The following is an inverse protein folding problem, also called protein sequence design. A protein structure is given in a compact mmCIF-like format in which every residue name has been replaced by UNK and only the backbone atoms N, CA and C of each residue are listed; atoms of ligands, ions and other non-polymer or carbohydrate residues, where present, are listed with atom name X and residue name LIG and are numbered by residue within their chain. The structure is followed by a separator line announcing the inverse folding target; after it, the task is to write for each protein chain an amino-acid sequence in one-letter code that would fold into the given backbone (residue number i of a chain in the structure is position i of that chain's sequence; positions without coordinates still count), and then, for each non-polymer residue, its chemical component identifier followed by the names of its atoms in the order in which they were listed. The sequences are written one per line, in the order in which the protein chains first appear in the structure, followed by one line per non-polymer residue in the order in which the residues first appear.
data_IF_176180468025
#
_entry.id   IF_176180468025
#
_cell.length_a   1.000
_cell.length_b   1.000
_cell.length_c   1.000
_cell.angle_alpha   90.00
_cell.angle_beta   90.00
_cell.angle_gamma   90.00
#
_symmetry.space_group_name_H-M   'P 1'
#
loop_
_entity.id
_entity.type
_entity.pdbx_description
1 polymer ?
#
# COMPACT_ATOMS: atom_id res chain seq x y z
N UNK A 1 -40.26 7.21 -12.17
CA UNK A 1 -39.28 7.51 -13.47
C UNK A 1 -37.89 6.40 -12.85
N UNK A 2 -37.99 6.35 -11.66
CA UNK A 2 -36.30 5.54 -11.02
C UNK A 2 -36.44 3.72 -11.38
N UNK A 3 -37.30 3.40 -11.85
CA UNK A 3 -36.67 1.97 -12.31
C UNK A 3 -35.97 1.43 -13.69
N UNK A 4 -36.05 2.69 -14.88
CA UNK A 4 -35.64 2.43 -16.30
C UNK A 4 -34.15 2.10 -16.32
N UNK A 5 -33.71 3.39 -14.79
CA UNK A 5 -31.84 3.23 -15.23
C UNK A 5 -31.19 2.07 -14.48
N UNK A 6 -31.99 1.17 -13.25
CA UNK A 6 -31.41 0.02 -12.36
C UNK A 6 -31.23 -1.03 -13.62
N UNK A 7 -31.98 -1.35 -14.68
CA UNK A 7 -32.08 -1.94 -14.89
C UNK A 7 -30.99 -1.75 -16.22
N UNK A 8 -30.73 -0.84 -16.68
CA UNK A 8 -29.61 -0.65 -17.63
C UNK A 8 -28.07 -1.06 -17.55
N UNK A 9 -27.62 -0.66 -16.10
CA UNK A 9 -26.52 -1.03 -15.42
C UNK A 9 -25.69 -2.36 -16.16
N UNK A 10 -26.82 -3.63 -15.28
CA UNK A 10 -27.36 -4.81 -15.55
C UNK A 10 -26.93 -5.17 -16.88
N UNK A 11 -27.99 -5.04 -17.80
CA UNK A 11 -28.01 -5.13 -19.08
C UNK A 11 -26.99 -4.44 -19.82
N UNK A 12 -26.16 -3.94 -19.23
CA UNK A 12 -24.88 -3.02 -20.22
C UNK A 12 -23.80 -4.33 -20.19
N UNK A 13 -23.49 -4.60 -18.78
CA UNK A 13 -22.45 -5.78 -18.18
C UNK A 13 -22.51 -7.11 -19.44
N UNK A 14 -23.84 -7.24 -19.78
CA UNK A 14 -24.29 -8.78 -20.23
C UNK A 14 -24.88 -8.25 -21.83
N UNK A 15 -24.91 -7.37 -22.27
CA UNK A 15 -24.64 -6.92 -24.04
C UNK A 15 -23.56 -7.03 -24.45
N UNK A 16 -22.88 -7.52 -25.02
CA UNK A 16 -21.60 -7.88 -26.03
C UNK A 16 -21.56 -6.73 -26.99
N UNK A 17 -21.43 -5.49 -26.84
CA UNK A 17 -20.81 -4.22 -27.23
C UNK A 17 -19.60 -4.28 -27.12
N UNK A 18 -18.79 -3.75 -28.09
CA UNK A 18 -17.10 -3.65 -28.58
C UNK A 18 -16.47 -2.91 -27.24
N UNK A 19 -15.77 -3.51 -26.45
CA UNK A 19 -14.90 -2.70 -25.64
C UNK A 19 -13.82 -1.81 -25.76
N UNK A 20 -14.30 -0.38 -24.75
CA UNK A 20 -13.42 0.35 -24.94
C UNK A 20 -11.93 0.11 -24.65
N UNK A 21 -11.32 -0.90 -24.31
CA UNK A 21 -9.82 -1.83 -24.04
C UNK A 21 -9.37 -1.72 -25.27
N UNK A 22 -8.39 -1.25 -25.46
CA UNK A 22 -7.49 -1.44 -26.68
C UNK A 22 -6.18 -2.47 -26.32
N UNK A 23 -6.02 -3.48 -26.70
CA UNK A 23 -4.84 -4.11 -26.16
C UNK A 23 -3.58 -4.35 -27.73
N UNK A 24 -1.95 -3.87 -26.73
CA UNK A 24 -1.57 -3.76 -27.37
C UNK A 24 -0.33 -4.57 -26.48
N UNK A 25 1.13 -4.67 -27.96
CA UNK A 25 1.85 -5.10 -26.87
C UNK A 25 2.41 -4.43 -25.80
N UNK A 26 2.45 -5.13 -24.68
CA UNK A 26 2.75 -4.74 -23.12
C UNK A 26 1.55 -4.65 -22.28
N UNK A 27 0.56 -4.37 -22.81
CA UNK A 27 -0.96 -4.60 -22.14
C UNK A 27 -2.38 -4.13 -23.06
N UNK A 28 -2.92 -3.83 -21.64
CA UNK A 28 -4.33 -3.05 -22.26
C UNK A 28 -4.38 -1.37 -21.90
N UNK A 29 -5.53 -0.59 -22.44
CA UNK A 29 -5.23 0.46 -22.37
C UNK A 29 -6.57 1.09 -22.71
N UNK A 30 -7.20 1.87 -21.83
CA UNK A 30 -8.65 1.98 -21.62
C UNK A 30 -8.32 3.71 -21.51
N UNK A 31 -8.69 4.56 -22.79
CA UNK A 31 -9.17 5.74 -22.77
C UNK A 31 -10.76 6.64 -22.34
N UNK A 32 -10.31 7.05 -20.89
CA UNK A 32 -11.70 7.63 -20.45
C UNK A 32 -12.59 9.07 -20.71
N UNK A 33 -11.62 9.59 -21.72
CA UNK A 33 -11.62 10.86 -22.53
C UNK A 33 -10.69 11.85 -22.97
N UNK A 34 -10.83 12.44 -23.61
CA UNK A 34 -9.79 13.89 -24.49
C UNK A 34 -8.81 14.34 -23.19
N UNK A 35 -9.32 14.94 -22.17
CA UNK A 35 -8.82 15.17 -20.88
C UNK A 35 -8.62 14.39 -19.96
N UNK A 36 -8.89 13.10 -19.75
CA UNK A 36 -8.80 12.05 -18.75
C UNK A 36 -7.74 11.25 -18.88
N UNK A 37 -7.17 10.41 -18.01
CA UNK A 37 -5.82 9.60 -17.78
C UNK A 37 -6.42 8.56 -18.73
N UNK A 38 -5.14 7.83 -19.39
CA UNK A 38 -5.56 6.83 -19.62
C UNK A 38 -5.40 5.55 -18.26
N UNK A 39 -6.38 4.63 -18.54
CA UNK A 39 -5.77 3.60 -17.66
C UNK A 39 -5.11 2.85 -18.62
N UNK A 40 -3.93 1.87 -17.56
CA UNK A 40 -3.16 1.03 -18.41
C UNK A 40 -3.27 -0.19 -17.44
N UNK A 41 -3.14 -1.40 -17.88
CA UNK A 41 -2.58 -2.36 -17.64
C UNK A 41 -1.16 -3.01 -18.17
N UNK A 42 0.01 -2.93 -17.38
CA UNK A 42 0.86 -3.68 -17.92
C UNK A 42 0.75 -5.20 -17.91
N UNK A 43 1.60 -5.42 -18.96
CA UNK A 43 1.63 -7.20 -18.94
C UNK A 43 2.01 -8.18 -18.51
N UNK A 44 3.35 -7.47 -17.77
CA UNK A 44 3.57 -7.80 -16.35
C UNK A 44 3.26 -6.61 -15.01
N UNK A 45 2.76 -7.39 -14.31
CA UNK A 45 2.85 -6.88 -12.46
C UNK A 45 4.20 -6.65 -11.76
N UNK A 46 4.40 -5.14 -11.75
CA UNK A 46 5.68 -4.92 -10.83
C UNK A 46 4.93 -5.16 -9.78
N UNK A 47 6.39 -5.43 -9.00
CA UNK A 47 6.11 -5.55 -7.22
C UNK A 47 5.09 -4.55 -6.59
N UNK A 48 5.81 -3.21 -6.99
CA UNK A 48 5.45 -1.66 -6.37
C UNK A 48 5.03 -0.38 -7.47
N UNK A 49 4.66 0.06 -7.22
CA UNK A 49 5.03 1.68 -8.66
C UNK A 49 6.17 1.79 -8.30
N UNK A 50 6.59 1.73 -9.57
CA UNK A 50 7.88 2.53 -10.25
C UNK A 50 7.98 4.07 -10.35
N UNK A 51 9.22 4.37 -9.38
CA UNK A 51 9.17 5.78 -9.24
C UNK A 51 9.41 6.68 -10.88
N UNK A 52 9.63 6.01 -11.90
CA UNK A 52 9.72 6.39 -13.58
C UNK A 52 9.55 5.44 -14.11
N UNK A 53 8.39 5.45 -15.12
CA UNK A 53 7.54 4.38 -16.18
C UNK A 53 8.14 4.55 -17.35
N UNK A 54 8.94 4.08 -18.25
CA UNK A 54 8.99 4.17 -19.62
C UNK A 54 8.23 3.95 -20.38
N UNK A 55 7.95 4.77 -21.28
CA UNK A 55 6.96 4.53 -22.42
C UNK A 55 7.36 3.22 -23.07
N UNK A 56 8.20 2.64 -23.18
CA UNK A 56 8.61 1.41 -23.91
C UNK A 56 7.72 0.35 -23.00
N UNK A 57 7.23 0.30 -21.90
CA UNK A 57 6.81 -0.49 -20.48
C UNK A 57 5.29 -0.51 -21.02
N UNK A 58 4.83 0.75 -21.51
CA UNK A 58 3.11 1.03 -21.66
C UNK A 58 2.83 0.16 -22.89
N UNK A 59 1.59 -0.43 -23.13
CA UNK A 59 0.87 -0.41 -24.28
C UNK A 59 1.06 -0.10 -25.45
N UNK A 60 1.34 -0.65 -26.23
CA UNK A 60 1.75 -0.02 -27.89
C UNK A 60 0.16 0.75 -28.21
N UNK A 61 -0.62 0.69 -27.58
CA UNK A 61 -2.10 0.99 -27.77
C UNK A 61 -2.30 2.25 -27.56
N UNK A 62 -1.50 2.74 -26.57
CA UNK A 62 -1.66 4.47 -26.30
C UNK A 62 -1.70 5.21 -27.59
N UNK A 63 -2.31 6.55 -27.01
CA UNK A 63 -2.51 7.32 -28.14
C UNK A 63 -0.73 8.06 -28.64
N UNK A 64 -1.13 8.61 -29.62
CA UNK A 64 0.17 9.51 -30.12
C UNK A 64 -0.26 10.76 -30.21
N UNK A 65 0.52 11.94 -30.14
CA UNK A 65 1.34 12.17 -29.28
C UNK A 65 0.90 11.55 -27.61
N UNK A 66 1.88 10.91 -27.01
CA UNK A 66 1.59 10.65 -25.56
C UNK A 66 0.82 11.09 -24.56
N UNK A 67 -0.55 10.37 -24.20
CA UNK A 67 -0.99 11.15 -22.75
C UNK A 67 -0.37 11.75 -21.96
N UNK A 68 -0.88 12.93 -21.61
CA UNK A 68 -0.49 13.62 -20.43
C UNK A 68 -0.01 13.25 -19.00
N UNK A 69 -0.91 12.36 -19.10
CA UNK A 69 -1.21 11.34 -17.89
C UNK A 69 -1.75 9.53 -18.10
N UNK A 70 -1.04 8.98 -17.14
CA UNK A 70 -1.54 7.67 -16.97
C UNK A 70 -2.00 7.57 -15.82
N UNK A 71 -2.58 5.94 -15.75
CA UNK A 71 -3.03 5.52 -14.43
C UNK A 71 -2.58 3.57 -14.82
N UNK A 72 -1.47 2.98 -14.10
CA UNK A 72 -1.65 1.57 -14.13
C UNK A 72 -2.36 1.21 -12.92
N UNK A 73 -3.12 0.12 -13.44
CA UNK A 73 -4.36 -0.55 -12.71
C UNK A 73 -3.74 -1.47 -12.52
N UNK A 74 -3.84 -2.06 -11.11
CA UNK A 74 -3.01 -3.21 -10.56
C UNK A 74 -4.41 -3.90 -9.40
N UNK A 75 -4.47 -5.25 -9.19
CA UNK A 75 -5.24 -5.97 -8.30
C UNK A 75 -4.29 -5.69 -6.88
N UNK A 76 -4.82 -4.95 -5.88
CA UNK A 76 -3.84 -5.13 -4.60
C UNK A 76 -3.85 -6.04 -3.79
N UNK A 77 -4.07 -7.29 -3.81
CA UNK A 77 -3.89 -8.80 -3.30
C UNK A 77 -3.64 -9.70 -4.47
N UNK A 78 -3.52 -9.79 -5.66
CA UNK A 78 -3.59 -10.90 -6.73
C UNK A 78 -1.96 -11.18 -6.38
N UNK A 79 -1.25 -12.65 -6.22
CA UNK A 79 -0.20 -12.77 -6.33
C UNK A 79 0.60 -12.58 -7.48
N UNK A 80 1.76 -12.40 -7.55
CA UNK A 80 2.65 -11.93 -8.95
C UNK A 80 2.10 -12.39 -9.90
N UNK A 81 2.49 -14.08 -9.31
CA UNK A 81 2.25 -14.85 -10.91
C UNK A 81 1.18 -15.41 -11.37
N UNK A 82 -0.21 -14.57 -10.81
CA UNK A 82 -1.42 -14.71 -11.12
C UNK A 82 -1.62 -13.78 -12.60
N UNK A 83 -1.84 -13.84 -13.44
CA UNK A 83 -2.23 -12.92 -14.96
C UNK A 83 -3.42 -12.05 -14.53
N UNK A 84 -2.49 -10.24 -14.43
CA UNK A 84 -3.55 -9.46 -14.21
C UNK A 84 -5.27 -9.57 -14.56
N UNK A 85 -6.04 -9.02 -13.75
CA UNK A 85 -7.54 -9.29 -14.40
C UNK A 85 -7.67 -8.31 -15.90
N UNK A 86 -8.15 -8.54 -17.05
CA UNK A 86 -8.45 -7.65 -18.17
C UNK A 86 -9.02 -6.92 -17.90
N UNK A 87 -8.34 -5.55 -17.73
CA UNK A 87 -9.30 -3.73 -17.65
C UNK A 87 -10.91 -3.82 -17.78
N UNK A 88 -10.62 -4.13 -19.29
CA UNK A 88 -12.14 -4.38 -20.14
C UNK A 88 -13.33 -5.30 -19.04
N UNK A 89 -13.01 -6.00 -18.11
CA UNK A 89 -13.32 -6.60 -17.28
C UNK A 89 -14.28 -6.05 -15.67
N UNK A 90 -13.17 -4.89 -15.92
CA UNK A 90 -13.45 -4.23 -14.48
C UNK A 90 -13.81 -2.78 -15.06
N UNK A 91 -13.41 -1.82 -15.78
CA UNK A 91 -13.60 -0.50 -16.24
C UNK A 91 -14.60 -0.36 -17.57
N UNK A 92 -15.34 -0.20 -17.89
CA UNK A 92 -16.09 -0.10 -18.95
C UNK A 92 -16.35 1.51 -19.57
N UNK A 93 -15.97 2.65 -20.04
CA UNK A 93 -16.26 3.68 -20.71
C UNK A 93 -17.35 3.88 -21.35
N UNK A 94 -18.71 4.39 -21.27
CA UNK A 94 -20.08 4.56 -22.05
C UNK A 94 -19.53 6.14 -22.55
N UNK A 95 -19.61 6.80 -22.31
CA UNK A 95 -19.07 7.64 -22.50
C UNK A 95 -18.09 8.75 -22.12
N UNK A 96 -17.19 9.67 -23.17
CA UNK A 96 -16.30 10.40 -22.79
C UNK A 96 -16.04 11.78 -20.87
N UNK A 97 -15.84 10.78 -20.12
CA UNK A 97 -15.98 11.25 -18.95
C UNK A 97 -16.64 10.53 -18.01
N UNK A 98 -17.45 9.60 -18.84
CA UNK A 98 -18.57 8.54 -17.64
C UNK A 98 -18.46 7.21 -18.10
N UNK A 99 -17.65 6.44 -17.02
CA UNK A 99 -17.16 4.92 -17.22
C UNK A 99 -18.47 4.07 -15.52
N UNK A 100 -18.20 3.04 -16.14
CA UNK A 100 -19.27 1.70 -15.19
C UNK A 100 -17.84 0.78 -14.78
N UNK A 101 -17.47 0.69 -13.14
CA UNK A 101 -16.53 -0.22 -12.60
C UNK A 101 -17.43 -1.04 -11.79
N UNK A 102 -16.72 -2.64 -12.51
CA UNK A 102 -17.55 -3.70 -11.53
C UNK A 102 -17.39 -3.72 -10.51
N UNK A 103 -18.66 -4.44 -9.77
CA UNK A 103 -18.57 -3.99 -8.03
C UNK A 103 -17.39 -4.79 -7.26
N UNK A 104 -16.87 -6.16 -8.17
CA UNK A 104 -15.62 -6.88 -7.70
C UNK A 104 -14.24 -5.82 -7.60
N UNK A 105 -14.10 -5.01 -8.39
CA UNK A 105 -13.19 -4.21 -8.41
C UNK A 105 -12.99 -2.85 -7.01
N UNK A 106 -14.24 -2.61 -6.33
CA UNK A 106 -14.53 -2.05 -5.04
C UNK A 106 -14.22 -3.08 -3.96
N UNK A 107 -14.97 -4.03 -4.23
CA UNK A 107 -14.59 -5.19 -2.92
C UNK A 107 -13.40 -5.09 -2.26
N UNK A 108 -13.04 -5.26 -0.72
CA UNK A 108 -12.27 -5.14 -0.12
C UNK A 108 -11.06 -6.18 -0.52
N UNK A 109 -11.47 -7.63 -0.92
CA UNK A 109 -10.46 -8.64 -1.12
C UNK A 109 -10.18 -8.51 -2.44
N UNK A 110 -10.89 -8.05 -3.87
CA UNK A 110 -10.55 -8.19 -4.96
C UNK A 110 -10.37 -6.52 -5.75
N UNK A 111 -10.28 -5.62 -4.56
CA UNK A 111 -10.17 -4.15 -5.30
C UNK A 111 -9.01 -3.82 -6.07
N UNK A 112 -9.36 -2.77 -6.85
CA UNK A 112 -8.46 -2.77 -8.24
C UNK A 112 -7.46 -1.08 -7.88
N UNK A 113 -6.34 -0.61 -7.44
CA UNK A 113 -5.54 0.24 -7.28
C UNK A 113 -4.97 0.53 -8.64
N UNK A 114 -4.75 2.09 -8.07
CA UNK A 114 -4.44 2.80 -9.38
C UNK A 114 -3.33 3.65 -9.08
N UNK A 115 -2.05 3.16 -9.52
CA UNK A 115 -0.61 4.39 -9.50
C UNK A 115 -0.29 5.38 -11.06
N UNK A 116 -0.88 6.58 -10.53
CA UNK A 116 -1.02 7.23 -11.35
C UNK A 116 0.03 8.23 -11.71
N UNK A 117 0.24 8.53 -13.03
CA UNK A 117 1.89 8.85 -13.18
C UNK A 117 1.57 10.22 -14.67
N UNK A 118 2.35 11.20 -14.29
CA UNK A 118 2.42 12.29 -15.59
C UNK A 118 3.63 11.98 -16.10
N UNK A 119 3.67 12.31 -17.65
CA UNK A 119 4.44 12.18 -18.92
C UNK A 119 5.30 13.83 -18.39
N UNK A 120 6.83 13.32 -18.29
CA UNK A 120 7.93 14.60 -18.43
C UNK A 120 8.70 14.50 -19.82
N UNK A 121 8.46 14.80 -20.81
CA UNK A 121 8.65 15.37 -22.08
C UNK A 121 10.06 15.44 -22.39
N UNK A 122 10.94 16.04 -21.33
CA UNK A 122 12.43 16.47 -20.83
C UNK A 122 12.76 14.49 -20.68
N UNK A 123 12.49 13.81 -19.93
CA UNK A 123 12.86 12.43 -19.83
C UNK A 123 12.22 11.57 -20.73
N UNK A 124 11.50 11.57 -21.48
CA UNK A 124 10.43 11.12 -22.08
C UNK A 124 9.80 9.39 -21.76
N UNK A 125 9.47 10.17 -20.59
CA UNK A 125 9.02 8.64 -19.81
C UNK A 125 8.11 9.09 -18.82
N UNK A 126 7.33 8.31 -17.97
CA UNK A 126 6.24 9.29 -16.89
C UNK A 126 6.36 9.23 -15.75
N UNK A 127 6.61 9.73 -15.11
CA UNK A 127 6.82 10.17 -13.30
C UNK A 127 5.75 10.05 -12.53
N UNK A 128 6.14 8.93 -11.15
CA UNK A 128 5.22 8.66 -10.62
C UNK A 128 4.44 10.05 -9.69
N UNK A 129 3.13 10.38 -9.96
CA UNK A 129 2.11 11.59 -9.39
C UNK A 129 1.79 11.08 -7.68
N UNK A 130 1.38 10.02 -7.95
CA UNK A 130 0.86 9.27 -6.87
C UNK A 130 0.54 7.65 -6.58
N UNK A 131 0.16 6.92 -6.06
CA UNK A 131 0.32 5.61 -5.61
C UNK A 131 -0.78 4.98 -4.86
N UNK A 132 -1.28 3.65 -5.36
CA UNK A 132 -1.93 2.71 -4.48
C UNK A 132 -3.34 3.31 -4.21
N UNK A 133 -3.94 4.77 -5.11
CA UNK A 133 -5.01 5.06 -4.59
C UNK A 133 -6.24 3.92 -5.41
N UNK A 134 -6.90 3.97 -4.51
CA UNK A 134 -8.31 3.31 -4.94
C UNK A 134 -8.91 3.30 -6.30
N UNK A 135 -9.28 2.52 -7.45
CA UNK A 135 -9.33 2.75 -8.39
C UNK A 135 -10.78 3.54 -8.47
N UNK A 136 -11.84 3.18 -7.64
CA UNK A 136 -12.99 4.34 -7.57
C UNK A 136 -12.91 5.43 -7.66
N UNK A 137 -12.09 5.72 -6.01
CA UNK A 137 -11.52 7.21 -5.56
C UNK A 137 -10.76 8.20 -7.07
N UNK A 138 -10.00 7.55 -7.29
CA UNK A 138 -9.03 8.17 -8.51
C UNK A 138 -9.77 8.03 -9.53
N UNK A 139 -10.65 7.41 -10.07
CA UNK A 139 -11.40 7.62 -11.56
C UNK A 139 -12.50 8.97 -11.08
N UNK A 140 -13.00 9.04 -9.70
CA UNK A 140 -14.06 10.06 -9.23
C UNK A 140 -13.06 11.70 -9.14
N UNK A 141 -11.83 11.49 -8.71
CA UNK A 141 -11.26 12.69 -9.08
C UNK A 141 -10.17 12.82 -10.17
N UNK A 142 -10.09 11.99 -10.98
CA UNK A 142 -9.69 12.35 -12.16
C UNK A 142 -10.61 12.80 -13.43
N UNK A 143 -12.29 13.43 -12.89
CA UNK A 143 -13.18 13.88 -13.66
C UNK A 143 -13.87 12.83 -14.48
N UNK A 144 -14.24 11.97 -13.69
CA UNK A 144 -15.25 10.93 -14.53
C UNK A 144 -16.63 11.18 -13.46
N UNK A 145 -17.22 11.99 -13.82
CA UNK A 145 -18.48 12.70 -13.64
C UNK A 145 -19.83 11.45 -12.80
N UNK A 146 -19.69 10.51 -14.09
CA UNK A 146 -20.88 9.75 -13.82
C UNK A 146 -19.97 8.06 -13.28
N UNK A 147 -19.62 7.82 -12.50
CA UNK A 147 -18.98 6.85 -12.24
C UNK A 147 -19.74 6.02 -11.71
N UNK A 148 -20.37 4.90 -11.89
CA UNK A 148 -21.71 4.08 -11.72
C UNK A 148 -20.95 2.51 -11.18
N UNK A 149 -20.95 2.16 -10.25
CA UNK A 149 -20.66 0.66 -9.95
C UNK A 149 -22.09 -0.52 -10.24
N UNK A 150 -21.92 -1.21 -10.53
CA UNK A 150 -22.58 -2.23 -11.51
C UNK A 150 -22.08 -3.63 -10.07
N UNK A 151 -23.32 -4.15 -9.54
CA UNK A 151 -23.04 -5.01 -9.19
C UNK A 151 -22.93 -6.31 -10.13
N UNK A 152 -22.27 -7.27 -9.75
CA UNK A 152 -21.86 -8.48 -10.45
C UNK A 152 -22.90 -9.42 -10.07
N UNK A 153 -23.59 -9.86 -10.83
CA UNK A 153 -24.58 -10.81 -10.96
C UNK A 153 -24.36 -12.33 -10.87
N UNK A 154 -24.60 -12.22 -9.57
CA UNK A 154 -24.70 -13.53 -8.73
C UNK A 154 -26.49 -14.11 -9.21
N UNK A 155 -26.90 -15.08 -9.51
CA UNK A 155 -28.15 -15.77 -9.19
C UNK A 155 -28.81 -15.37 -7.81
N UNK A 156 -29.84 -13.77 -7.56
CA UNK A 156 -30.11 -14.14 -6.51
C UNK A 156 -29.42 -12.52 -6.14
N UNK A 157 -29.96 -10.92 -6.61
CA UNK A 157 -29.94 -10.11 -5.84
C UNK A 157 -30.47 -9.25 -7.40
N UNK A 158 -31.31 -8.29 -7.30
CA UNK A 158 -32.85 -7.67 -8.06
C UNK A 158 -32.42 -6.30 -6.90
N UNK A 159 -31.22 -5.33 -6.60
CA UNK A 159 -31.40 -4.17 -6.21
C UNK A 159 -30.04 -3.28 -6.75
N UNK A 160 -30.19 -2.38 -6.64
CA UNK A 160 -29.19 -1.64 -7.08
C UNK A 160 -28.94 -0.11 -5.99
N UNK A 161 -27.87 -0.23 -5.10
CA UNK A 161 -28.05 0.96 -4.42
C UNK A 161 -27.19 1.73 -4.76
N UNK A 162 -27.61 3.22 -5.00
CA UNK A 162 -26.35 3.90 -4.73
C UNK A 162 -25.77 4.27 -3.54
N UNK A 163 -24.42 3.74 -2.95
CA UNK A 163 -23.83 4.12 -1.73
C UNK A 163 -23.44 5.50 -1.31
N UNK A 164 -24.15 6.06 -0.76
CA UNK A 164 -23.77 7.58 -0.48
C UNK A 164 -22.41 7.07 0.19
N UNK A 165 -21.23 8.29 -0.24
CA UNK A 165 -19.75 8.48 0.54
C UNK A 165 -19.43 8.14 1.68
N UNK A 166 -21.08 8.43 2.85
CA UNK A 166 -20.78 7.92 4.20
C UNK A 166 -20.95 6.05 4.38
N UNK A 167 -21.30 5.50 3.01
CA UNK A 167 -21.21 4.12 2.82
C UNK A 167 -20.70 3.63 2.78
N UNK A 168 -19.38 3.79 1.73
CA UNK A 168 -18.53 3.28 1.51
C UNK A 168 -17.26 2.47 2.91
N UNK A 169 -17.93 2.96 4.00
CA UNK A 169 -17.53 2.48 5.54
C UNK A 169 -17.93 1.08 6.31
N UNK A 170 -18.84 0.88 5.26
CA UNK A 170 -19.66 -0.25 6.27
C UNK A 170 -19.31 -1.41 5.05
N UNK A 171 -18.32 -2.10 6.05
CA UNK A 171 -17.59 -3.19 5.68
C UNK A 171 -19.07 -4.30 5.79
N UNK A 172 -19.32 -5.32 4.51
CA UNK A 172 -20.28 -6.49 4.73
C UNK A 172 -19.74 -7.56 5.50
N UNK A 173 -20.61 -7.52 7.24
CA UNK A 173 -20.19 -8.21 8.39
C UNK A 173 -20.13 -9.78 7.41
N UNK A 174 -18.92 -10.54 7.37
CA UNK A 174 -18.26 -11.78 7.27
C UNK A 174 -18.02 -12.11 6.06
N UNK A 175 -16.83 -11.56 5.35
CA UNK A 175 -15.99 -12.23 4.55
C UNK A 175 -14.48 -12.20 4.69
N UNK A 176 -13.67 -11.27 5.77
CA UNK A 176 -12.39 -10.75 5.81
C UNK A 176 -11.55 -11.63 7.25
N UNK A 177 -11.40 -12.93 6.62
CA UNK A 177 -10.75 -13.44 7.98
C UNK A 177 -9.49 -13.16 8.53
N UNK A 178 -9.36 -12.13 9.55
CA UNK A 178 -8.34 -11.21 9.46
C UNK A 178 -7.34 -12.18 10.49
N UNK A 179 -6.43 -11.99 10.34
CA UNK A 179 -5.30 -12.35 11.34
C UNK A 179 -4.67 -11.44 12.41
N UNK A 180 -5.25 -10.61 12.56
CA UNK A 180 -4.82 -9.49 13.85
C UNK A 180 -6.70 -8.90 13.46
N UNK A 181 -6.89 -7.70 15.11
CA UNK A 181 -7.66 -6.99 15.10
C UNK A 181 -6.93 -6.02 15.62
N UNK A 182 -5.80 -6.03 16.69
CA UNK A 182 -5.22 -5.02 16.99
C UNK A 182 -3.08 -4.83 16.25
N UNK A 183 -3.01 -3.60 16.07
CA UNK A 183 -2.02 -3.52 15.60
C UNK A 183 -1.14 -2.43 16.12
N UNK A 184 0.28 -2.36 16.11
CA UNK A 184 1.04 -1.20 16.47
C UNK A 184 1.66 -0.41 15.47
N UNK A 185 1.34 0.89 15.25
CA UNK A 185 2.25 1.43 14.39
C UNK A 185 3.23 2.72 15.14
N UNK A 186 3.96 3.39 14.52
CA UNK A 186 4.99 4.68 14.99
C UNK A 186 4.89 5.22 13.54
N UNK A 187 4.51 6.32 14.28
CA UNK A 187 4.39 7.68 13.43
C UNK A 187 5.72 8.13 12.49
N UNK A 188 5.67 8.25 11.14
CA UNK A 188 6.90 8.42 10.32
C UNK A 188 7.57 10.30 10.46
N UNK A 189 7.27 10.87 11.61
CA UNK A 189 7.15 12.25 12.04
C UNK A 189 9.28 12.86 11.35
N UNK A 190 9.85 11.22 12.03
CA UNK A 190 11.58 11.74 11.35
C UNK A 190 11.89 10.31 10.49
N UNK A 191 11.08 9.69 9.75
CA UNK A 191 11.89 8.58 8.40
C UNK A 191 12.87 9.56 7.36
N UNK A 192 14.13 9.20 7.69
CA UNK A 192 15.19 9.60 6.97
C UNK A 192 15.92 8.59 6.53
N UNK A 193 17.13 8.71 5.40
CA UNK A 193 17.85 7.86 5.35
C UNK A 193 18.76 7.83 6.65
N UNK A 194 19.26 6.06 6.98
CA UNK A 194 19.40 5.66 8.05
C UNK A 194 20.96 4.87 7.09
N UNK A 195 22.14 5.64 7.30
CA UNK A 195 23.64 5.51 7.11
C UNK A 195 23.83 4.02 7.59
N UNK A 196 23.77 3.58 8.72
CA UNK A 196 24.14 2.33 9.71
C UNK A 196 23.49 1.20 8.87
N UNK A 197 22.25 1.02 8.78
CA UNK A 197 21.26 0.07 7.80
C UNK A 197 21.85 0.07 6.50
N UNK A 198 22.17 1.15 5.67
CA UNK A 198 22.20 0.95 4.63
C UNK A 198 23.35 -0.05 4.23
N UNK A 199 24.47 -0.44 5.07
CA UNK A 199 25.35 -0.80 4.99
C UNK A 199 25.21 -2.10 4.31
N UNK A 200 24.03 -2.95 4.60
CA UNK A 200 23.29 -4.06 4.52
C UNK A 200 21.83 -4.07 4.01
N UNK A 201 21.50 -2.96 3.78
CA UNK A 201 20.49 -3.55 3.09
C UNK A 201 19.83 -2.53 1.46
N UNK A 202 20.00 -3.40 0.62
CA UNK A 202 20.05 -2.92 -0.56
C UNK A 202 19.41 -2.01 -1.07
N UNK A 203 18.23 -1.81 -0.88
CA UNK A 203 17.19 -0.68 -1.07
C UNK A 203 17.51 1.05 -0.76
N UNK A 204 18.80 0.94 0.26
CA UNK A 204 19.17 1.83 0.53
C UNK A 204 20.44 2.63 -0.07
N UNK A 205 20.88 1.95 -0.25
CA UNK A 205 22.19 1.73 -1.73
C UNK A 205 21.99 3.05 -2.95
N UNK A 206 20.35 2.60 -3.24
CA UNK A 206 20.35 3.38 -4.51
C UNK A 206 19.57 4.64 -5.00
N UNK A 207 20.03 6.13 -4.00
CA UNK A 207 19.71 7.41 -4.37
C UNK A 207 20.47 7.86 -5.74
N UNK A 208 21.21 7.01 -6.55
CA UNK A 208 22.00 7.28 -7.50
C UNK A 208 21.29 7.44 -8.81
N UNK A 209 20.12 6.69 -9.32
CA UNK A 209 19.24 6.61 -10.14
C UNK A 209 17.93 6.65 -10.14
N UNK A 210 16.97 7.10 -8.34
CA UNK A 210 15.84 7.56 -7.89
C UNK A 210 16.41 9.54 -7.87
N UNK A 211 15.74 10.23 -9.02
CA UNK A 211 15.79 11.48 -8.64
C UNK A 211 15.68 11.99 -8.04
N UNK A 212 15.76 12.21 -6.51
CA UNK A 212 15.83 12.86 -5.44
C UNK A 212 16.78 13.44 -4.97
N UNK A 213 18.58 12.76 -5.54
CA UNK A 213 19.44 13.83 -5.52
C UNK A 213 19.38 14.21 -6.27
N UNK A 214 19.45 15.76 -6.41
CA UNK A 214 19.27 17.04 -7.22
C UNK A 214 17.84 16.78 -7.90
N UNK A 215 16.66 17.38 -7.02
CA UNK A 215 15.30 18.40 -7.78
C UNK A 215 16.10 19.29 -8.35
N UNK A 216 16.13 19.44 -9.69
CA UNK A 216 16.78 20.73 -10.57
C UNK A 216 16.04 21.84 -10.19
N UNK A 217 16.79 23.23 -9.97
CA UNK A 217 16.28 24.19 -9.86
C UNK A 217 15.23 24.87 -11.29
N UNK A 218 14.46 24.47 -10.92
CA UNK A 218 13.44 24.59 -12.18
C UNK A 218 12.40 24.23 -12.03
N UNK A 219 11.79 23.07 -10.97
CA UNK A 219 10.34 22.72 -10.81
C UNK A 219 9.52 24.01 -10.77
N UNK A 220 9.12 24.53 -11.44
CA UNK A 220 8.09 25.47 -11.15
C UNK A 220 6.32 24.96 -10.36
N UNK A 221 6.42 25.49 -9.41
CA UNK A 221 5.17 25.36 -8.69
C UNK A 221 3.86 24.56 -9.63
N UNK A 222 3.80 23.20 -9.30
CA UNK A 222 2.61 22.73 -9.82
C UNK A 222 1.70 22.76 -8.75
N UNK A 223 0.76 23.64 -8.98
CA UNK A 223 -0.45 23.89 -7.70
C UNK A 223 -1.45 22.28 -7.57
N UNK A 224 -1.21 21.32 -6.62
CA UNK A 224 -2.00 20.79 -5.87
C UNK A 224 -3.19 21.61 -5.68
N UNK A 225 -4.08 22.57 -6.32
CA UNK A 225 -5.39 22.57 -5.75
C UNK A 225 -6.32 21.49 -5.18
N UNK A 226 -6.06 21.77 -3.36
CA UNK A 226 -6.71 21.36 -2.64
C UNK A 226 -7.74 22.09 -2.06
N UNK A 227 -8.74 21.87 -1.98
CA UNK A 227 -9.96 22.97 -1.58
C UNK A 227 -10.02 23.73 -0.39
N UNK A 228 -10.62 25.17 -0.75
CA UNK A 228 -11.13 25.88 0.16
C UNK A 228 -10.05 26.30 1.58
N UNK A 229 -9.05 27.28 1.52
CA UNK A 229 -8.38 28.03 2.61
C UNK A 229 -7.77 29.48 2.15
N UNK A 230 -8.47 30.35 2.92
CA UNK A 230 -8.84 31.81 2.28
C UNK A 230 -7.44 32.31 1.68
N UNK A 231 -7.42 32.76 0.97
CA UNK A 231 -6.32 33.79 0.14
C UNK A 231 -5.89 34.62 1.65
N UNK A 232 -4.69 34.25 2.15
CA UNK A 232 -3.07 35.26 2.64
C UNK A 232 -1.86 34.60 2.17
N UNK A 233 -1.70 35.90 1.82
CA UNK A 233 -0.42 35.61 0.47
C UNK A 233 1.58 34.91 0.92
N UNK A 234 2.26 34.78 0.50
CA UNK A 234 3.17 34.45 0.44
C UNK A 234 3.25 32.74 0.23
N UNK A 235 3.77 32.45 -1.20
CA UNK A 235 3.61 31.32 -1.55
C UNK A 235 5.35 30.78 -1.02
N UNK A 236 5.53 30.31 0.22
CA UNK A 236 6.84 29.52 1.11
C UNK A 236 6.21 28.50 0.41
N UNK A 237 7.53 27.96 -0.83
CA UNK A 237 7.96 26.32 -1.63
C UNK A 237 8.60 25.96 -0.25
N UNK A 238 7.72 24.67 0.43
CA UNK A 238 8.70 24.00 1.47
C UNK A 238 10.05 23.93 0.69
N UNK A 239 11.21 23.03 1.54
CA UNK A 239 12.34 22.42 1.46
C UNK A 239 12.33 20.97 0.75
N UNK A 240 13.14 20.34 -0.22
CA UNK A 240 12.51 18.94 -0.25
C UNK A 240 12.48 18.13 0.54
N UNK A 241 13.43 18.22 1.81
CA UNK A 241 13.11 17.08 2.71
C UNK A 241 11.61 17.23 3.48
N UNK A 242 10.87 18.65 3.57
CA UNK A 242 9.50 19.25 4.12
C UNK A 242 8.61 18.24 3.00
N UNK A 243 8.97 18.54 1.49
CA UNK A 243 8.21 18.04 0.50
C UNK A 243 8.25 16.04 0.56
N UNK A 244 9.28 15.44 0.90
CA UNK A 244 9.27 14.27 1.18
C UNK A 244 8.78 13.71 2.32
N UNK A 245 8.87 14.53 3.44
CA UNK A 245 8.39 14.36 4.45
C UNK A 245 6.53 14.19 4.70
N UNK A 246 5.87 15.08 4.13
CA UNK A 246 4.59 15.29 3.28
C UNK A 246 4.13 14.19 2.50
N UNK A 247 5.02 13.70 1.78
CA UNK A 247 4.55 12.45 0.81
C UNK A 247 4.22 11.15 2.14
N UNK A 248 5.45 10.97 2.77
CA UNK A 248 5.58 10.28 3.59
C UNK A 248 4.37 10.01 4.59
N UNK A 249 4.10 10.53 5.41
CA UNK A 249 2.99 11.42 6.08
C UNK A 249 1.34 11.20 5.40
N UNK A 250 1.35 11.40 4.38
CA UNK A 250 -0.03 10.76 3.85
C UNK A 250 -0.13 9.33 3.47
N UNK A 251 1.03 9.08 2.92
CA UNK A 251 0.94 7.29 2.65
C UNK A 251 0.83 7.03 4.30
N UNK A 252 1.13 7.39 4.84
CA UNK A 252 1.01 6.60 6.14
C UNK A 252 0.09 6.44 7.04
N UNK A 253 -0.80 7.81 6.53
CA UNK A 253 -2.25 8.18 7.07
C UNK A 253 -3.54 7.56 6.17
N UNK A 254 -3.04 7.16 4.79
CA UNK A 254 -3.39 6.16 3.85
C UNK A 254 -4.28 4.98 4.44
N UNK A 255 -2.66 4.31 4.99
CA UNK A 255 -2.59 3.21 5.58
C UNK A 255 -2.83 2.59 7.06
N UNK A 256 -3.25 4.17 8.14
CA UNK A 256 -3.66 4.25 9.06
C UNK A 256 -5.49 4.01 8.71
N UNK A 257 -5.73 5.23 7.87
CA UNK A 257 -7.20 5.14 7.71
C UNK A 257 -7.82 3.23 6.77
N UNK A 258 -7.01 2.70 6.03
CA UNK A 258 -7.67 1.46 5.68
C UNK A 258 -7.67 0.55 6.52
N UNK A 259 -6.29 1.01 7.88
CA UNK A 259 -6.73 -0.08 8.62
C UNK A 259 -7.48 -0.18 9.60
N UNK A 260 -7.57 1.23 10.03
CA UNK A 260 -8.26 1.64 10.99
C UNK A 260 -10.21 1.70 10.85
N UNK A 261 -10.07 2.25 9.68
CA UNK A 261 -11.45 3.23 9.62
C UNK A 261 -12.34 1.80 8.31
N UNK A 262 -11.90 1.46 7.19
CA UNK A 262 -12.06 0.33 6.77
C UNK A 262 -11.83 -0.81 7.46
N UNK A 263 -11.12 -1.70 7.30
CA UNK A 263 -10.55 -3.04 8.15
C UNK A 263 -11.16 -3.16 9.39
N UNK A 264 -11.35 -1.56 10.17
CA UNK A 264 -12.13 -2.18 12.04
C UNK A 264 -10.78 -2.55 12.34
N UNK A 265 -9.50 -2.52 12.46
CA UNK A 265 -8.08 -3.16 13.08
C UNK A 265 -8.05 -1.96 14.06
N UNK A 266 -8.17 -2.16 15.55
CA UNK A 266 -7.43 -1.27 16.32
C UNK A 266 -6.53 -0.91 15.98
N UNK A 267 -5.95 0.33 15.85
CA UNK A 267 -4.40 0.84 16.04
C UNK A 267 -4.11 1.41 17.64
N UNK A 268 -2.88 1.42 17.48
CA UNK A 268 -1.78 2.19 18.91
C UNK A 268 -1.10 2.64 17.72
N UNK A 269 -1.15 3.89 18.07
CA UNK A 269 0.33 4.53 17.22
C UNK A 269 1.31 5.52 18.46
N UNK A 270 2.19 5.09 18.16
CA UNK A 270 3.16 5.66 18.67
C UNK A 270 3.92 6.96 18.38
N UNK A 271 3.86 7.92 19.05
CA UNK A 271 4.55 9.02 18.89
C UNK A 271 6.23 8.99 18.27
N UNK A 272 7.21 9.64 17.58
CA UNK A 272 8.59 9.37 17.04
C UNK A 272 9.00 11.11 16.96
N UNK A 273 10.16 11.23 17.20
CA UNK A 273 10.91 12.60 17.24
C UNK A 273 12.33 11.97 16.35
N UNK A 274 12.77 13.27 16.09
CA UNK A 274 14.16 13.24 15.58
C UNK A 274 15.15 13.28 16.21
N UNK A 275 14.98 13.62 17.46
CA UNK A 275 15.81 13.19 19.04
C UNK A 275 16.00 11.79 19.02
N UNK A 276 14.78 11.14 18.93
CA UNK A 276 15.28 9.81 19.31
C UNK A 276 16.58 8.74 18.40
N UNK A 277 16.53 9.12 17.63
CA UNK A 277 18.17 9.26 16.57
C UNK A 277 17.84 7.70 15.78
N UNK A 278 16.65 7.64 15.76
CA UNK A 278 16.08 5.83 14.90
C UNK A 278 15.23 6.35 13.72
N UNK A 279 15.84 6.62 12.44
CA UNK A 279 14.62 6.51 11.28
C UNK A 279 13.83 5.62 10.94
N UNK A 280 14.60 4.91 11.09
CA UNK A 280 13.61 3.31 10.98
C UNK A 280 12.98 2.91 11.86
N UNK A 281 12.08 3.75 13.00
CA UNK A 281 11.19 3.33 13.86
C UNK A 281 9.66 3.47 13.34
N UNK A 282 9.76 3.73 12.21
CA UNK A 282 8.35 3.35 11.76
C UNK A 282 7.81 1.94 11.21
N UNK A 283 8.90 1.33 11.20
CA UNK A 283 9.10 -0.21 11.31
C UNK A 283 9.41 -1.05 12.42
N UNK A 284 8.07 -1.31 13.72
CA UNK A 284 7.99 -1.34 14.51
C UNK A 284 7.93 -3.10 14.54
N UNK A 285 7.83 -4.22 13.50
CA UNK A 285 8.22 -5.19 13.41
C UNK A 285 9.29 -5.85 13.16
N UNK A 286 10.37 -5.09 13.82
CA UNK A 286 11.34 -6.28 13.90
C UNK A 286 12.00 -6.47 15.08
N UNK A 287 11.56 -5.53 16.10
CA UNK A 287 12.15 -5.65 17.50
C UNK A 287 11.32 -6.57 18.50
N UNK A 288 9.83 -6.75 18.08
CA UNK A 288 8.92 -7.72 18.95
C UNK A 288 7.92 -8.57 18.26
N UNK A 289 7.40 -9.17 18.26
CA UNK A 289 6.01 -9.86 17.50
C UNK A 289 5.30 -10.60 19.22
N UNK A 290 4.07 -10.56 19.22
CA UNK A 290 3.25 -11.17 19.81
C UNK A 290 2.61 -12.52 19.54
N UNK A 291 2.10 -13.27 20.33
CA UNK A 291 2.08 -14.64 20.13
C UNK A 291 0.53 -14.93 21.27
N UNK A 292 -0.33 -15.42 20.54
CA UNK A 292 -1.47 -15.72 21.54
C UNK A 292 -1.18 -17.56 22.39
N UNK A 293 -2.17 -17.62 23.55
CA UNK A 293 -2.00 -19.13 23.88
C UNK A 293 -2.83 -20.28 22.51
N UNK A 294 -2.54 -21.25 22.45
CA UNK A 294 -3.06 -22.06 21.50
C UNK A 294 -2.59 -21.90 20.86
N UNK A 295 -1.64 -20.85 19.84
CA UNK A 295 -0.82 -20.82 18.75
C UNK A 295 0.32 -21.53 18.30
N UNK A 296 0.12 -22.38 16.89
CA UNK A 296 0.59 -23.32 16.19
C UNK A 296 0.18 -24.83 16.74
N UNK A 297 -0.62 -24.96 17.54
CA UNK A 297 -1.27 -26.11 17.94
C UNK A 297 -1.67 -27.06 16.82
N UNK A 298 -1.84 -26.83 15.70
CA UNK A 298 -2.39 -27.71 14.64
C UNK A 298 -1.03 -28.42 14.12
N UNK A 299 0.52 -28.21 14.40
CA UNK A 299 1.39 -28.49 14.02
C UNK A 299 1.85 -29.51 15.22
N UNK A 300 2.59 -30.39 15.39
CA UNK A 300 2.64 -31.87 16.05
C UNK A 300 3.82 -31.22 17.56
N UNK A 301 4.10 -30.13 17.19
CA UNK A 301 4.90 -29.52 19.05
C UNK A 301 3.94 -28.86 19.12
N UNK A 302 4.10 -28.52 20.76
CA UNK A 302 3.90 -27.94 21.65
C UNK A 302 3.39 -26.41 21.24
N UNK A 303 3.07 -25.64 20.45
CA UNK A 303 2.64 -24.63 20.20
C UNK A 303 2.92 -23.63 21.41
N UNK A 304 2.61 -22.56 21.19
CA UNK A 304 2.64 -21.41 22.68
C UNK A 304 1.86 -21.65 23.22
N UNK A 305 2.18 -22.10 24.38
CA UNK A 305 1.63 -22.31 25.93
C UNK A 305 0.69 -21.02 26.53
N UNK A 306 1.41 -20.17 26.62
CA UNK A 306 0.82 -18.85 27.18
C UNK A 306 0.74 -17.81 26.53
N UNK A 307 0.34 -16.77 26.00
CA UNK A 307 0.33 -15.58 25.46
C UNK A 307 1.52 -14.80 25.77
N UNK A 308 2.62 -14.71 24.88
CA UNK A 308 3.85 -14.15 24.52
C UNK A 308 4.39 -13.17 24.06
N UNK A 309 4.62 -11.99 24.42
CA UNK A 309 5.38 -10.96 23.85
C UNK A 309 7.03 -11.77 24.13
N UNK A 310 7.76 -11.38 22.61
CA UNK A 310 8.85 -11.96 22.25
C UNK A 310 9.63 -10.38 21.98
N UNK A 311 10.38 -10.09 22.37
CA UNK A 311 11.74 -9.27 22.40
C UNK A 311 13.02 -9.50 21.70
N UNK A 312 13.29 -9.31 20.15
CA UNK A 312 14.16 -9.48 19.46
C UNK A 312 15.37 -8.52 19.08
N UNK A 313 16.95 -9.17 19.31
CA UNK A 313 18.07 -8.88 19.07
C UNK A 313 17.99 -7.77 17.55
N UNK A 314 19.01 -6.90 17.77
CA UNK A 314 18.83 -6.30 16.31
C UNK A 314 20.29 -5.87 16.13
N UNK A 315 20.81 -5.86 14.60
CA UNK A 315 22.27 -5.76 14.70
C UNK A 315 22.75 -4.58 14.33
N UNK A 316 22.09 -3.34 14.15
CA UNK A 316 22.74 -2.17 14.52
C UNK A 316 22.10 -1.06 15.61
N UNK A 317 23.21 -0.13 16.43
CA UNK A 317 22.98 0.23 17.74
C UNK A 317 21.66 1.29 17.34
N UNK A 318 21.44 2.06 16.07
CA UNK A 318 20.08 2.81 16.47
C UNK A 318 18.76 1.81 16.10
N UNK A 319 18.98 0.81 15.38
CA UNK A 319 17.96 -0.03 15.41
C UNK A 319 17.49 -0.58 17.01
N UNK A 320 18.20 -0.92 17.61
CA UNK A 320 18.28 -1.00 19.04
C UNK A 320 16.99 -0.15 19.63
N UNK A 321 17.76 0.97 19.40
CA UNK A 321 17.28 2.44 20.52
C UNK A 321 15.80 2.42 19.96
N UNK A 322 14.96 1.63 18.76
CA UNK A 322 13.81 1.71 18.52
C UNK A 322 13.26 0.49 19.68
N UNK A 323 13.41 -0.13 20.41
CA UNK A 323 12.99 -0.22 21.82
C UNK A 323 12.67 0.35 22.77
N UNK A 324 12.34 1.29 22.63
CA UNK A 324 12.12 2.36 23.49
C UNK A 324 11.22 2.17 25.21
N UNK A 325 11.96 2.53 26.52
CA UNK A 325 11.22 2.41 27.20
C UNK A 325 9.87 2.44 26.82
N UNK A 326 9.33 3.40 26.33
CA UNK A 326 7.90 3.96 26.67
C UNK A 326 6.81 2.90 25.62
N UNK A 327 7.32 2.27 24.74
CA UNK A 327 7.40 1.64 23.66
C UNK A 327 6.77 0.30 24.47
N UNK A 328 7.78 -0.18 24.99
CA UNK A 328 8.05 -1.61 25.49
C UNK A 328 6.65 -1.26 27.17
N UNK A 329 6.71 -0.73 27.69
CA UNK A 329 5.96 -0.42 29.02
C UNK A 329 4.19 -0.41 28.37
N UNK A 330 4.17 0.37 26.96
CA UNK A 330 3.12 -0.13 26.67
C UNK A 330 2.52 -1.49 26.26
N UNK A 331 3.40 -2.18 25.22
CA UNK A 331 3.48 -3.50 24.92
C UNK A 331 3.51 -4.37 26.25
N UNK A 332 4.18 -4.35 27.17
CA UNK A 332 3.69 -4.69 28.39
C UNK A 332 2.65 -4.84 28.98
N UNK A 333 1.68 -3.69 29.41
CA UNK A 333 0.50 -3.30 30.05
C UNK A 333 -0.28 -3.82 28.75
N UNK A 334 0.20 -4.50 28.32
CA UNK A 334 -1.51 -5.73 27.24
C UNK A 334 -1.53 -6.74 28.21
N UNK A 335 -0.67 -7.09 29.04
CA UNK A 335 -1.13 -8.22 30.14
C UNK A 335 -0.76 -9.59 29.16
N UNK A 336 0.57 -9.71 28.56
CA UNK A 336 1.05 -11.16 28.06
C UNK A 336 1.62 -11.89 29.53
N UNK A 337 0.96 -12.99 29.33
CA UNK A 337 1.38 -14.08 30.23
C UNK A 337 3.32 -14.14 30.56
N UNK A 338 3.73 -14.21 29.52
CA UNK A 338 5.27 -14.53 29.33
C UNK A 338 5.75 -13.14 28.64
N UNK A 339 6.83 -12.75 29.25
CA UNK A 339 7.56 -12.12 28.08
C UNK A 339 9.22 -13.06 27.95
N UNK A 340 9.41 -13.04 26.62
CA UNK A 340 10.64 -13.56 25.73
C UNK A 340 11.82 -12.61 25.67
N UNK A 341 12.43 -12.46 26.33
CA UNK A 341 13.43 -11.28 25.81
C UNK A 341 14.82 -12.04 25.41
N UNK A 342 15.04 -11.64 24.17
CA UNK A 342 15.59 -12.64 23.20
C UNK A 342 17.27 -11.14 23.12
N UNK A 343 16.92 -9.83 23.59
CA UNK A 343 17.51 -8.21 23.81
C UNK A 343 18.80 -9.02 23.92
N UNK A 344 19.26 -9.88 25.22
CA UNK A 344 20.35 -10.21 25.55
C UNK A 344 21.77 -10.85 24.37
N UNK A 345 21.00 -11.57 23.83
CA UNK A 345 22.09 -11.78 22.27
C UNK A 345 22.62 -10.80 21.59
N UNK A 346 22.36 -9.39 21.53
CA UNK A 346 23.32 -8.31 21.43
C UNK A 346 24.29 -7.64 22.13
N UNK A 347 24.62 -8.14 22.71
CA UNK A 347 25.84 -8.20 23.82
C UNK A 347 27.01 -9.30 23.57
N UNK A 348 26.49 -10.44 22.76
CA UNK A 348 27.64 -11.57 22.15
C UNK A 348 28.00 -10.82 21.20
N UNK A 349 29.47 -11.33 20.95
CA UNK A 349 30.26 -11.34 20.24
C UNK A 349 31.15 -12.28 19.28
N UNK A 350 30.49 -12.50 17.53
CA UNK A 350 29.75 -11.39 17.41
C UNK A 350 28.25 -11.09 17.74
N UNK A 351 27.61 -10.16 17.31
CA UNK A 351 26.10 -10.11 17.97
C UNK A 351 25.49 -11.29 17.27
N UNK A 352 24.44 -11.61 17.68
CA UNK A 352 23.44 -12.12 17.19
C UNK A 352 21.99 -11.92 17.25
N UNK A 353 21.92 -11.31 15.84
CA UNK A 353 21.51 -10.18 15.34
C UNK A 353 19.68 -11.06 15.35
N UNK A 354 18.93 -11.05 15.18
CA UNK A 354 17.55 -11.71 15.13
C UNK A 354 16.41 -10.29 14.62
N UNK A 355 16.08 -9.91 13.63
CA UNK A 355 15.21 -8.83 13.13
C UNK A 355 13.44 -9.33 12.79
N UNK A 356 13.27 -10.02 13.99
CA UNK A 356 12.01 -10.18 13.76
C UNK A 356 10.69 -10.71 12.82
N UNK A 357 9.84 -10.19 12.99
CA UNK A 357 8.96 -10.54 11.40
C UNK A 357 9.62 -9.65 9.95
N UNK A 358 10.92 -9.09 9.97
CA UNK A 358 11.68 -8.40 9.21
C UNK A 358 12.75 -9.27 8.38
N UNK A 359 12.81 -11.17 9.33
CA UNK A 359 13.91 -12.11 8.81
C UNK A 359 12.56 -13.62 8.42
N UNK A 360 12.03 -13.57 9.28
CA UNK A 360 10.84 -14.61 9.35
C UNK A 360 9.40 -14.35 8.85
N UNK A 361 8.92 -15.39 8.58
CA UNK A 361 7.19 -15.44 8.53
C UNK A 361 6.83 -16.79 8.98
N UNK A 362 5.78 -16.31 9.87
CA UNK A 362 5.18 -17.41 11.17
C UNK A 362 3.76 -17.96 10.24
N UNK A 363 4.25 -19.28 10.34
CA UNK A 363 2.70 -20.03 10.21
C UNK A 363 1.96 -20.06 11.44
N UNK A 364 1.11 -19.44 11.66
CA UNK A 364 0.76 -19.84 13.37
C UNK A 364 -0.06 -21.04 13.55
N UNK A 365 -0.79 -21.84 12.41
CA UNK A 365 -1.56 -22.61 12.32
C UNK A 365 -1.11 -24.27 12.86
N UNK A 366 0.66 -24.25 12.05
CA UNK A 366 1.44 -25.07 12.39
C UNK A 366 2.56 -24.67 12.63
N UNK A 367 2.66 -23.87 13.68
CA UNK A 367 3.50 -23.50 14.50
C UNK A 367 5.20 -23.53 14.01
N UNK A 368 5.01 -23.03 12.54
CA UNK A 368 6.57 -23.31 12.06
C UNK A 368 6.76 -21.64 11.40
N UNK A 369 7.88 -21.65 11.97
CA UNK A 369 9.10 -20.04 11.22
C UNK A 369 9.58 -20.69 10.58
N UNK A 370 9.53 -19.80 9.23
CA UNK A 370 10.27 -19.58 8.22
C UNK A 370 11.14 -18.61 8.00
N UNK A 371 12.63 -19.02 8.36
CA UNK A 371 13.92 -18.14 8.96
C UNK A 371 14.64 -18.17 7.09
N UNK A 372 14.74 -16.68 7.09
CA UNK A 372 15.76 -15.93 5.98
C UNK A 372 17.29 -15.71 6.81
N UNK A 373 18.14 -16.67 6.88
CA UNK A 373 19.62 -16.70 7.39
C UNK A 373 20.17 -15.37 6.64
N UNK A 374 20.97 -14.56 7.58
CA UNK A 374 21.28 -12.89 7.30
C UNK A 374 22.43 -12.48 8.35
N UNK A 375 22.74 -11.52 8.15
CA UNK A 375 23.26 -10.48 8.74
C UNK A 375 23.07 -10.13 9.51
N UNK A 376 21.33 -9.99 9.56
CA UNK A 376 20.35 -9.71 10.53
C UNK A 376 19.81 -11.00 11.38
N UNK A 377 19.77 -12.02 11.04
CA UNK A 377 19.52 -13.44 11.62
C UNK A 377 19.99 -14.91 11.33
N UNK A 378 20.75 -14.63 12.57
CA UNK A 378 21.47 -15.56 13.24
C UNK A 378 20.60 -17.05 13.41
N UNK A 379 21.36 -18.05 13.37
CA UNK A 379 20.85 -19.16 13.27
C UNK A 379 20.67 -19.82 14.42
N UNK A 380 21.30 -19.15 15.53
CA UNK A 380 21.33 -19.62 17.06
C UNK A 380 20.38 -19.35 18.15
N UNK A 381 20.12 -17.72 17.48
CA UNK A 381 19.10 -17.50 18.01
C UNK A 381 17.90 -17.60 17.29
N UNK A 382 17.37 -18.19 16.40
CA UNK A 382 16.20 -18.22 15.40
C UNK A 382 15.86 -20.04 16.19
N UNK A 383 16.78 -20.62 17.10
CA UNK A 383 16.48 -21.60 17.54
C UNK A 383 16.08 -21.87 18.88
N UNK A 384 16.20 -20.68 19.14
CA UNK A 384 15.73 -20.36 20.81
C UNK A 384 14.53 -19.97 21.11
#
# INVERSE_FOLDING_TARGET
MSSRAHSLAARLFRRGFKTSAVRGAGGEAIALGPDAPVLVQLEQRTWAPLPVLASSQLPSSLPSPPPASVAVVRDAFASFDTPPRPLSSSVRVVAPGRAVLAASAARASTRLLADAYVYDASLGAYVLASSSQDLASYLSLAGVRDLRVAHDAGPASHGSTTLPLSQRAQASPRSLRQSTNHVLMVAPSAFAFNQQCAQDNTFMHSGAGSGLESVPEGLGSASIDDDHEATVGSQLTLPPSQLLTRRVLREYAGLYRELADVAGVRVSLLAHDASHGTPDAVFPNNWFSTHAAGEGSLGGGAGVQESTLVLYPMAHPNRRAERRADAREFLESLGYARVLDLSFAEAEDPCRAFEGTGVLVLDRLHGVAYVALSERADERTARE
#
